data_IF_404095381402
#
_entry.id   IF_404095381402
#
_cell.length_a   1.000
_cell.length_b   1.000
_cell.length_c   1.000
_cell.angle_alpha   90.00
_cell.angle_beta   90.00
_cell.angle_gamma   90.00
#
_symmetry.space_group_name_H-M   'P 1'
#
loop_
_entity.id
_entity.type
_entity.pdbx_description
1 polymer ?
#
# COMPACT_ATOMS: atom_id res chain seq x y z
N UNK A 1 -5.71 -21.02 0.81
CA UNK A 1 -6.04 -19.89 1.44
C UNK A 1 -6.42 -20.23 2.85
N UNK A 2 -6.77 -20.77 3.58
CA UNK A 2 -7.27 -21.69 4.88
C UNK A 2 -6.00 -22.07 5.49
N UNK A 3 -4.65 -22.95 4.51
CA UNK A 3 -4.03 -23.88 5.21
C UNK A 3 -2.76 -22.66 5.00
N UNK A 4 -2.98 -21.48 4.36
CA UNK A 4 -1.96 -20.74 4.90
C UNK A 4 -1.89 -19.77 6.21
N UNK A 5 -3.33 -19.56 6.03
CA UNK A 5 -4.00 -18.44 6.79
C UNK A 5 -3.91 -18.80 8.40
N UNK A 6 -3.39 -21.13 8.65
CA UNK A 6 -3.35 -21.50 9.72
C UNK A 6 -2.07 -21.24 10.27
N UNK A 7 -1.18 -21.32 9.12
CA UNK A 7 0.32 -21.44 9.84
C UNK A 7 0.50 -20.76 10.99
N UNK A 8 1.92 -21.11 11.95
CA UNK A 8 1.92 -20.14 13.34
C UNK A 8 3.29 -19.05 12.58
N UNK A 9 3.91 -19.35 11.75
CA UNK A 9 4.43 -17.93 11.44
C UNK A 9 4.16 -16.98 10.56
N UNK A 10 4.37 -15.32 11.21
CA UNK A 10 2.94 -14.47 10.80
C UNK A 10 3.82 -14.23 9.35
N UNK A 11 5.28 -14.28 8.88
CA UNK A 11 5.36 -14.03 7.59
C UNK A 11 5.64 -15.20 6.66
N UNK A 12 5.45 -16.45 6.46
CA UNK A 12 4.56 -17.48 5.75
C UNK A 12 2.92 -17.75 5.78
N UNK A 13 2.63 -16.72 6.63
CA UNK A 13 1.05 -16.60 6.45
C UNK A 13 1.00 -15.56 5.71
N UNK A 14 1.74 -14.10 5.74
CA UNK A 14 0.97 -12.73 5.34
C UNK A 14 1.91 -12.87 3.57
N UNK A 15 2.92 -13.57 3.87
CA UNK A 15 3.48 -13.13 2.80
C UNK A 15 4.61 -14.58 2.11
N UNK A 16 3.61 -15.40 2.04
CA UNK A 16 4.24 -16.94 1.33
C UNK A 16 5.10 -17.41 0.14
N UNK A 17 4.94 -16.17 -0.36
CA UNK A 17 6.60 -16.03 -1.77
C UNK A 17 7.60 -15.52 -0.94
N UNK A 18 7.97 -15.24 0.38
CA UNK A 18 8.97 -14.88 1.38
C UNK A 18 9.52 -15.90 2.17
N UNK A 19 8.51 -16.99 2.67
CA UNK A 19 8.63 -18.20 3.37
C UNK A 19 10.24 -18.88 3.46
N UNK A 20 10.65 -18.82 4.74
CA UNK A 20 12.02 -19.69 4.11
C UNK A 20 12.99 -17.98 4.64
N UNK A 21 12.82 -17.30 3.66
CA UNK A 21 13.67 -15.71 3.40
C UNK A 21 14.28 -15.63 5.22
N UNK A 22 15.05 -14.26 5.13
CA UNK A 22 15.46 -13.65 6.06
C UNK A 22 14.63 -12.32 6.70
N UNK A 23 13.44 -12.46 6.25
CA UNK A 23 12.48 -11.21 6.11
C UNK A 23 11.66 -11.68 7.55
N UNK A 24 12.08 -10.30 8.45
CA UNK A 24 11.53 -9.97 9.82
C UNK A 24 10.66 -8.98 10.44
N UNK A 25 9.37 -9.51 10.74
CA UNK A 25 8.39 -8.14 11.60
C UNK A 25 9.09 -7.38 12.25
N UNK A 26 8.97 -5.63 11.04
CA UNK A 26 9.51 -5.07 12.78
C UNK A 26 8.17 -4.72 13.26
N UNK A 27 8.40 -5.03 14.89
CA UNK A 27 7.42 -4.88 15.89
C UNK A 27 6.88 -6.29 16.11
N UNK A 28 6.42 -5.90 17.10
CA UNK A 28 4.92 -7.34 17.50
C UNK A 28 4.08 -7.97 16.88
N UNK A 29 3.77 -9.25 16.69
CA UNK A 29 2.33 -9.54 15.69
C UNK A 29 1.18 -8.51 16.35
N UNK A 30 0.68 -8.40 16.08
CA UNK A 30 -0.56 -7.63 16.21
C UNK A 30 -0.46 -6.33 16.68
N UNK A 31 0.71 -5.77 16.88
CA UNK A 31 0.53 -4.31 17.30
C UNK A 31 1.16 -3.93 15.84
N UNK A 32 0.15 -3.17 15.52
CA UNK A 32 0.33 -1.60 14.29
C UNK A 32 0.84 -0.61 14.56
N UNK A 33 2.10 -0.71 14.38
CA UNK A 33 3.11 0.33 14.57
C UNK A 33 2.51 1.93 13.82
N UNK A 34 2.47 2.66 14.69
CA UNK A 34 2.50 4.17 13.86
C UNK A 34 3.83 4.67 13.17
N UNK A 35 3.84 5.26 12.45
CA UNK A 35 4.40 5.42 11.31
C UNK A 35 4.21 6.87 10.26
N UNK A 36 4.86 7.86 11.04
CA UNK A 36 4.97 9.64 11.14
C UNK A 36 5.52 10.31 10.10
N UNK A 37 5.69 10.90 8.84
CA UNK A 37 6.42 11.72 8.16
C UNK A 37 5.97 13.02 7.91
N UNK A 38 6.14 14.21 7.45
CA UNK A 38 5.69 15.18 6.66
C UNK A 38 4.29 15.38 6.77
N UNK A 39 3.67 15.00 7.94
CA UNK A 39 2.11 15.64 7.69
C UNK A 39 1.37 14.30 7.66
N UNK A 40 1.98 12.99 7.25
CA UNK A 40 1.42 12.06 6.91
C UNK A 40 1.54 10.94 7.88
N UNK A 41 0.39 10.20 8.63
CA UNK A 41 0.29 9.06 9.80
C UNK A 41 -0.29 7.75 9.02
N UNK A 42 0.72 6.93 8.70
CA UNK A 42 0.37 5.60 8.65
C UNK A 42 0.29 4.28 9.68
N UNK A 43 -0.52 3.11 9.80
CA UNK A 43 -0.85 2.77 10.12
C UNK A 43 -0.38 0.83 9.84
N UNK A 44 0.17 0.43 8.67
CA UNK A 44 0.29 -0.75 7.95
C UNK A 44 0.21 -1.35 9.06
N UNK A 45 -0.39 -2.79 8.16
CA UNK A 45 -0.68 -4.26 8.70
C UNK A 45 0.38 -5.06 9.48
N UNK A 46 1.49 -4.96 8.32
CA UNK A 46 2.80 -5.33 9.27
C UNK A 46 4.24 -4.45 8.18
N UNK A 47 4.92 -4.45 8.55
CA UNK A 47 6.31 -3.67 8.41
C UNK A 47 7.24 -4.86 8.02
N UNK A 48 8.02 -5.72 7.13
CA UNK A 48 9.01 -6.34 7.14
C UNK A 48 10.55 -5.97 7.41
N UNK A 49 11.64 -6.25 7.85
CA UNK A 49 12.97 -5.68 7.56
C UNK A 49 13.09 -7.25 6.21
N UNK A 50 13.62 -6.52 5.31
CA UNK A 50 14.20 -7.50 4.31
C UNK A 50 15.57 -7.13 3.59
N UNK A 51 16.73 -7.58 3.92
CA UNK A 51 17.94 -6.86 3.68
C UNK A 51 18.33 -5.79 4.07
N UNK A 52 18.34 -4.81 3.62
CA UNK A 52 18.48 -3.58 3.89
C UNK A 52 17.64 -2.32 3.70
N UNK A 53 16.27 -2.76 3.17
CA UNK A 53 15.29 -2.57 2.73
C UNK A 53 13.65 -2.99 3.85
N UNK A 54 13.01 -2.26 3.89
CA UNK A 54 11.60 -2.74 4.31
C UNK A 54 10.35 -2.95 3.50
N UNK A 55 9.45 -3.95 4.02
CA UNK A 55 7.91 -3.92 3.03
C UNK A 55 7.20 -3.35 3.84
N UNK A 56 6.13 -3.18 3.59
CA UNK A 56 4.75 -2.08 3.69
C UNK A 56 3.62 -2.95 3.02
N UNK A 57 3.25 -3.51 4.64
CA UNK A 57 2.02 -4.54 3.96
C UNK A 57 0.78 -3.82 4.23
N UNK A 58 0.09 -3.85 3.39
CA UNK A 58 -1.20 -3.57 3.97
C UNK A 58 -2.61 -4.54 3.40
N UNK A 59 -3.19 -4.82 4.01
CA UNK A 59 -3.98 -6.32 4.04
C UNK A 59 -5.45 -5.83 4.67
N UNK A 60 -6.58 -5.96 3.81
CA UNK A 60 -7.84 -5.62 3.47
C UNK A 60 -8.23 -7.12 3.52
N UNK A 61 -8.12 -7.82 4.75
CA UNK A 61 -8.53 -8.90 5.04
C UNK A 61 -10.59 -8.50 4.89
N UNK A 62 -10.87 -7.49 4.79
CA UNK A 62 -12.26 -7.01 5.51
C UNK A 62 -13.43 -7.74 4.64
N UNK A 63 -13.68 -7.91 3.48
CA UNK A 63 -15.09 -8.38 2.62
C UNK A 63 -14.54 -10.23 2.75
N UNK A 64 -13.65 -10.34 2.43
CA UNK A 64 -12.88 -11.81 2.50
C UNK A 64 -13.46 -12.23 0.47
N UNK A 65 -13.76 -11.49 -0.48
CA UNK A 65 -14.31 -11.66 -1.13
C UNK A 65 -13.09 -11.96 -2.52
N UNK A 66 -12.38 -13.40 -3.12
CA UNK A 66 -11.71 -13.69 -3.75
C UNK A 66 -11.54 -12.37 -5.20
N UNK A 67 -10.63 -12.27 -5.85
CA UNK A 67 -10.43 -11.43 -7.29
C UNK A 67 -10.75 -12.12 -8.36
N UNK A 68 -11.46 -12.09 -8.76
CA UNK A 68 -11.98 -12.92 -10.31
C UNK A 68 -10.76 -12.89 -11.07
N UNK A 69 -10.18 -14.57 -11.39
CA UNK A 69 -9.31 -14.30 -12.47
C UNK A 69 -10.02 -13.72 -14.02
N UNK A 70 -11.24 -13.63 -14.22
CA UNK A 70 -11.38 -13.60 -15.49
C UNK A 70 -11.60 -11.79 -15.47
N UNK A 71 -11.67 -11.14 -13.89
CA UNK A 71 -12.22 -9.86 -13.93
C UNK A 71 -11.66 -8.84 -13.07
N UNK A 72 -10.35 -9.76 -12.63
CA UNK A 72 -9.69 -8.93 -11.55
C UNK A 72 -9.17 -7.37 -11.66
N UNK A 73 -8.61 -7.31 -13.15
CA UNK A 73 -8.29 -5.53 -14.04
C UNK A 73 -9.17 -4.80 -13.30
N UNK A 74 -10.70 -5.11 -13.54
CA UNK A 74 -12.51 -4.46 -13.52
C UNK A 74 -12.23 -4.11 -12.25
N UNK A 75 -12.15 -4.84 -11.29
CA UNK A 75 -12.24 -5.40 -9.77
C UNK A 75 -10.95 -4.24 -8.84
N UNK A 76 -10.07 -3.86 -10.11
CA UNK A 76 -8.84 -3.41 -9.23
C UNK A 76 -9.05 -1.74 -8.68
N UNK A 77 -8.67 -1.41 -7.84
CA UNK A 77 -9.34 -0.03 -7.00
C UNK A 77 -8.10 0.68 -6.91
N UNK A 78 -7.70 1.59 -7.46
CA UNK A 78 -6.64 2.92 -7.73
C UNK A 78 -6.35 3.39 -6.74
N UNK A 79 -7.61 3.69 -5.55
CA UNK A 79 -7.00 4.17 -4.31
C UNK A 79 -6.57 3.07 -3.35
N UNK A 80 -6.77 2.37 -3.49
CA UNK A 80 -6.68 0.56 -2.35
C UNK A 80 -4.76 0.78 -2.73
N UNK A 81 -4.51 0.79 -4.30
CA UNK A 81 -2.86 1.21 -4.49
C UNK A 81 -2.27 2.23 -4.35
N UNK A 82 -3.00 3.66 -3.97
CA UNK A 82 -2.46 4.69 -3.25
C UNK A 82 -2.02 4.69 -2.22
N UNK A 83 -3.26 4.02 -1.61
CA UNK A 83 -2.93 3.93 0.20
C UNK A 83 -1.90 2.84 0.25
N UNK A 84 -1.66 2.06 -0.13
CA UNK A 84 -0.60 1.42 -0.19
C UNK A 84 0.96 2.16 0.34
N UNK A 85 0.74 2.64 -1.37
CA UNK A 85 2.10 3.70 -1.74
C UNK A 85 2.03 4.62 -0.38
N UNK A 86 0.94 5.21 0.05
CA UNK A 86 1.39 6.39 0.94
C UNK A 86 1.72 5.92 2.14
N UNK A 87 1.38 4.09 2.55
CA UNK A 87 1.44 3.84 3.83
C UNK A 87 3.30 3.81 3.38
N UNK A 88 3.19 3.14 2.37
CA UNK A 88 5.12 2.84 2.19
C UNK A 88 5.87 4.37 2.56
N UNK A 89 5.39 5.13 1.95
CA UNK A 89 5.98 6.72 1.73
C UNK A 89 6.32 7.34 3.42
N UNK A 90 4.73 7.24 4.50
CA UNK A 90 5.12 6.87 5.89
C UNK A 90 6.19 6.09 6.57
N UNK A 91 5.92 4.94 6.12
CA UNK A 91 7.01 4.37 7.13
C UNK A 91 8.90 4.42 6.22
N UNK A 92 8.85 4.70 4.87
CA UNK A 92 10.07 4.92 4.55
C UNK A 92 10.37 6.28 4.98
N UNK A 93 9.93 7.36 5.20
CA UNK A 93 9.81 8.84 5.52
C UNK A 93 10.39 8.48 7.47
N UNK A 94 9.58 7.91 7.82
CA UNK A 94 9.85 7.49 9.65
C UNK A 94 11.12 6.66 9.52
N UNK A 95 11.45 6.17 8.98
CA UNK A 95 12.42 4.69 9.19
C UNK A 95 13.85 4.78 8.39
N UNK A 96 13.70 6.49 7.33
CA UNK A 96 15.06 6.31 6.42
C UNK A 96 15.22 5.90 5.98
N UNK A 97 14.30 4.21 5.54
CA UNK A 97 14.57 3.15 4.78
C UNK A 97 14.15 3.43 3.05
N UNK A 98 14.96 2.28 1.77
CA UNK A 98 14.04 1.97 1.29
C UNK A 98 12.60 1.14 1.71
N UNK A 99 11.96 1.03 0.99
CA UNK A 99 10.69 0.92 1.28
C UNK A 99 9.43 0.41 0.46
N UNK A 100 9.67 -0.90 0.08
CA UNK A 100 8.43 -1.57 -1.22
C UNK A 100 6.52 -1.64 -0.62
N UNK A 101 6.02 -1.07 -1.29
CA UNK A 101 4.50 -0.94 -1.12
C UNK A 101 4.21 -2.64 -1.30
N UNK A 102 3.66 -3.15 -0.41
CA UNK A 102 2.67 -4.40 -0.72
C UNK A 102 1.38 -4.41 -0.52
N UNK A 103 0.35 -5.15 -1.08
CA UNK A 103 -1.05 -5.18 -0.90
C UNK A 103 -1.02 -6.70 -1.04
N UNK A 104 -1.86 -7.04 -0.03
CA UNK A 104 -2.45 -8.80 0.35
C UNK A 104 -3.84 -8.70 0.61
N UNK A 105 -4.67 -9.28 -0.59
CA UNK A 105 -6.13 -9.71 -0.65
C UNK A 105 -6.42 -11.03 -0.56
N UNK A 106 -7.42 -11.63 -0.77
CA UNK A 106 -7.31 -13.07 0.10
C UNK A 106 -6.76 -14.34 -0.88
N UNK A 107 -7.22 -13.85 -2.17
CA UNK A 107 -5.93 -14.56 -3.12
C UNK A 107 -4.89 -13.80 -4.30
N UNK A 108 -4.43 -12.92 -3.65
CA UNK A 108 -3.90 -12.43 -5.12
C UNK A 108 -2.83 -11.30 -3.32
N UNK A 109 -1.25 -11.36 -4.28
CA UNK A 109 -0.43 -10.32 -3.45
C UNK A 109 0.05 -9.55 -4.52
N UNK A 110 0.06 -8.30 -4.37
CA UNK A 110 0.68 -7.18 -5.49
C UNK A 110 1.92 -6.39 -4.81
N UNK A 111 2.78 -6.39 -5.35
CA UNK A 111 3.70 -5.34 -5.15
C UNK A 111 3.15 -3.75 -6.07
N UNK A 112 3.45 -2.95 -5.65
CA UNK A 112 3.52 -1.51 -6.32
C UNK A 112 5.13 -1.25 -6.76
N UNK A 113 4.91 -0.91 -7.80
CA UNK A 113 6.23 -0.13 -8.86
C UNK A 113 5.62 0.86 -9.24
N UNK A 114 5.43 2.63 -8.43
CA UNK A 114 4.33 3.27 -9.66
C UNK A 114 5.58 4.45 -10.03
N UNK A 115 5.42 5.22 -11.30
CA UNK A 115 6.22 5.75 -12.15
C UNK A 115 6.32 7.28 -11.18
N UNK A 116 7.58 7.88 -11.09
CA UNK A 116 7.52 8.99 -10.39
C UNK A 116 6.32 10.26 -10.23
N UNK A 117 5.86 10.24 -11.65
CA UNK A 117 4.55 11.13 -11.65
C UNK A 117 3.21 10.67 -10.38
N UNK A 118 3.52 9.62 -10.42
CA UNK A 118 2.48 9.20 -9.05
C UNK A 118 2.91 9.35 -7.71
N UNK A 119 4.16 9.62 -7.32
CA UNK A 119 5.08 9.64 -6.39
C UNK A 119 4.83 11.05 -5.80
N UNK A 120 5.24 11.66 -6.82
CA UNK A 120 5.20 13.11 -6.98
C UNK A 120 3.87 14.07 -6.44
N UNK A 121 2.88 13.34 -7.08
CA UNK A 121 1.70 13.31 -6.63
C UNK A 121 1.50 13.48 -5.52
N UNK A 122 1.58 12.42 -4.78
CA UNK A 122 1.58 11.62 -3.34
C UNK A 122 1.95 12.95 -2.47
N UNK A 123 3.27 12.98 -2.80
CA UNK A 123 4.16 13.72 -1.98
C UNK A 123 3.82 14.91 -1.76
N UNK A 124 3.48 15.88 -3.23
CA UNK A 124 3.49 17.31 -3.15
C UNK A 124 1.99 17.44 -2.92
N UNK A 125 1.23 16.47 -2.52
CA UNK A 125 -0.30 17.14 -2.51
C UNK A 125 -0.50 16.68 -0.71
N UNK A 126 0.35 16.45 0.15
CA UNK A 126 -0.02 16.30 1.62
C UNK A 126 -0.32 17.77 2.22
N UNK A 127 0.02 18.93 1.78
CA UNK A 127 -0.18 19.83 3.08
C UNK A 127 -1.75 20.51 1.88
N UNK A 128 -1.91 19.82 0.89
CA UNK A 128 -3.21 20.40 0.38
C UNK A 128 -4.51 19.52 0.57
N UNK A 129 -4.30 17.79 0.97
CA UNK A 129 -5.26 17.11 1.25
C UNK A 129 -5.16 17.69 3.59
N UNK A 130 -4.24 17.75 3.84
CA UNK A 130 -4.59 18.28 5.09
C UNK A 130 -5.59 19.31 5.66
N UNK A 131 -5.37 20.43 4.63
CA UNK A 131 -6.39 21.77 4.33
C UNK A 131 -7.64 21.10 4.32
N UNK A 132 -7.77 20.17 2.94
CA UNK A 132 -8.87 20.24 2.56
C UNK A 132 -9.74 18.77 3.65
N UNK A 133 -9.35 18.10 4.09
CA UNK A 133 -9.49 17.41 5.40
C UNK A 133 -9.68 18.01 7.05
N UNK A 134 -9.52 19.55 7.07
CA UNK A 134 -9.44 20.37 8.35
C UNK A 134 -8.89 19.36 9.24
N UNK A 135 -7.57 18.51 8.67
CA UNK A 135 -6.93 17.76 10.08
C UNK A 135 -5.30 19.16 10.00
N UNK A 136 -5.14 19.86 10.79
CA UNK A 136 -3.82 20.49 10.97
C UNK A 136 -2.81 19.83 11.16
N UNK A 137 -2.79 18.39 11.71
CA UNK A 137 -1.73 17.73 12.70
C UNK A 137 -1.24 16.78 11.73
N UNK A 138 -2.03 15.59 10.93
CA UNK A 138 -1.79 14.78 10.27
C UNK A 138 -2.83 14.46 9.15
N UNK A 139 -2.75 13.51 7.94
CA UNK A 139 -3.44 13.01 7.27
C UNK A 139 -2.99 11.23 7.13
N UNK A 140 -3.99 10.56 6.81
CA UNK A 140 -4.15 9.25 6.59
C UNK A 140 -4.54 8.75 5.58
N UNK A 141 -2.94 7.96 5.17
CA UNK A 141 -3.35 7.14 3.80
C UNK A 141 -4.39 7.12 3.12
N UNK A 142 -5.48 6.73 3.42
CA UNK A 142 -6.65 7.19 2.72
C UNK A 142 -7.41 8.29 2.16
N UNK A 143 -7.17 9.52 3.50
CA UNK A 143 -7.35 10.57 3.32
C UNK A 143 -6.46 10.90 2.02
N UNK A 144 -5.18 10.53 1.60
CA UNK A 144 -4.72 10.92 1.18
C UNK A 144 -4.56 10.52 -0.52
N UNK A 145 -4.87 9.48 -0.61
CA UNK A 145 -5.24 8.34 -1.69
C UNK A 145 -6.47 9.22 -2.54
N UNK A 146 -7.29 9.67 -1.47
CA UNK A 146 -8.36 9.52 -2.26
C UNK A 146 -8.47 11.16 -2.72
N UNK A 147 -7.65 12.02 -2.14
CA UNK A 147 -7.53 13.41 -2.60
C UNK A 147 -6.89 13.66 -3.98
N UNK A 148 -5.76 12.24 -3.74
CA UNK A 148 -4.98 12.44 -5.17
C UNK A 148 -5.28 11.89 -6.15
N UNK A 149 -6.08 10.50 -5.88
CA UNK A 149 -7.07 9.70 -7.07
C UNK A 149 -7.73 10.51 -8.15
N UNK A 150 -8.54 11.79 -8.09
CA UNK A 150 -9.13 12.72 -9.40
C UNK A 150 -8.23 12.79 -9.61
N UNK A 151 -7.17 13.32 -9.26
CA UNK A 151 -5.80 14.21 -9.73
C UNK A 151 -5.38 13.26 -10.71
N UNK A 152 -4.64 12.31 -10.17
CA UNK A 152 -4.15 10.98 -10.92
C UNK A 152 -4.66 10.90 -12.70
N UNK A 153 -6.18 10.43 -12.17
CA UNK A 153 -6.99 10.52 -13.42
C UNK A 153 -7.04 11.25 -14.39
N UNK A 154 -6.91 12.82 -14.39
CA UNK A 154 -6.88 13.87 -14.51
C UNK A 154 -5.01 14.14 -15.69
N UNK A 155 -4.62 12.86 -15.08
CA UNK A 155 -3.02 13.62 -15.60
C UNK A 155 -3.29 13.35 -17.17
N UNK A 156 -2.54 13.91 -18.35
CA UNK A 156 -2.74 13.66 -19.51
C UNK A 156 -1.40 12.30 -19.69
N UNK A 157 -2.09 11.77 -21.02
CA UNK A 157 -1.16 10.32 -20.65
C UNK A 157 -1.65 9.26 -20.41
N UNK A 158 -2.52 9.01 -19.38
CA UNK A 158 -3.05 8.10 -18.60
C UNK A 158 -4.76 7.55 -19.29
N UNK A 159 -5.36 8.59 -20.06
CA UNK A 159 -6.41 8.52 -20.43
C UNK A 159 -6.63 7.55 -21.97
N UNK A 160 -5.64 7.19 -22.42
CA UNK A 160 -5.99 6.44 -22.99
C UNK A 160 -5.17 5.67 -23.79
N UNK A 161 -5.40 4.23 -23.24
CA UNK A 161 -4.91 3.48 -23.99
C UNK A 161 -5.88 1.99 -24.78
N UNK A 162 -6.16 2.63 -26.07
CA UNK A 162 -6.78 1.91 -26.77
C UNK A 162 -6.81 0.27 -26.40
N UNK A 163 -7.92 -0.34 -26.12
CA UNK A 163 -7.72 -1.65 -26.12
C UNK A 163 -7.09 -1.84 -27.51
N UNK A 164 -6.09 -2.80 -27.27
CA UNK A 164 -5.40 -3.90 -28.59
C UNK A 164 -6.52 -4.42 -29.31
N UNK A 165 -7.52 -4.43 -30.32
CA UNK A 165 -7.78 -4.73 -31.21
C UNK A 165 -7.62 -6.46 -31.34
N UNK A 166 -7.58 -7.43 -30.99
CA UNK A 166 -7.48 -8.42 -31.51
C UNK A 166 -8.15 -9.24 -32.51
#
# INVERSE_FOLDING_TARGET
PAEVDGRPDVLGRLLPILQGSQAQLLGAEGQRETFRTAGLQAQPDAVFVHGSGLLCLSHKGGDGRPHDIGNWRAQWRADVMLQCLASAMAVAGARQQPTAALWRGTNVLCQFDPCSAVLECLATHIGAARHYWNNAAWITPAQLASFCEPRLRALPGLATVEPATA
#
